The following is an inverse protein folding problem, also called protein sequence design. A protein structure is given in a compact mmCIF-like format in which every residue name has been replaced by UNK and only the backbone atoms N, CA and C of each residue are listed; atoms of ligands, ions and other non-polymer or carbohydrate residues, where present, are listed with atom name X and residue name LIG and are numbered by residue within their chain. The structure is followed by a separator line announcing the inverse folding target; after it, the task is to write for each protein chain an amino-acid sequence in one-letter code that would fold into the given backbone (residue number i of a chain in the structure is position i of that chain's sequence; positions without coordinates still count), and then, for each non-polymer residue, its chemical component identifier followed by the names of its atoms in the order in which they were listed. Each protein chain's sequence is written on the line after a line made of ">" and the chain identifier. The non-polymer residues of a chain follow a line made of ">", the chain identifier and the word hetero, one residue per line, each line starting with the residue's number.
data_IF_424093970183
#
_entry.id   IF_424093970183
#
_cell.length_a   1.000
_cell.length_b   1.000
_cell.length_c   1.000
_cell.angle_alpha   90.00
_cell.angle_beta   90.00
_cell.angle_gamma   90.00
#
_symmetry.space_group_name_H-M   'P 1'
#
loop_
_entity.id
_entity.type
_entity.pdbx_description
1 polymer ?
#
# COMPACT_ATOMS: atom_id res chain seq x y z
N UNK A 1 2.93 -6.23 14.77
CA UNK A 1 2.80 -6.32 13.35
C UNK A 1 4.22 -5.41 12.71
N UNK A 2 4.90 -6.37 11.93
CA UNK A 2 5.69 -5.83 10.95
C UNK A 2 6.04 -6.45 10.05
N UNK A 3 6.64 -5.64 8.69
CA UNK A 3 6.76 -6.22 7.11
C UNK A 3 7.90 -7.48 7.31
N UNK A 4 7.74 -8.31 7.01
CA UNK A 4 8.39 -9.80 7.06
C UNK A 4 9.23 -9.87 5.67
N UNK A 5 8.05 -9.06 4.74
CA UNK A 5 9.18 -9.65 2.77
C UNK A 5 8.29 -8.74 2.21
N UNK A 6 9.42 -8.00 1.31
CA UNK A 6 8.72 -6.81 0.31
C UNK A 6 9.41 -7.72 -1.40
N UNK A 7 8.51 -6.84 -2.15
CA UNK A 7 8.09 -7.79 -3.69
C UNK A 7 7.64 -8.16 -3.80
N UNK A 8 6.27 -8.81 -2.97
CA UNK A 8 6.12 -10.68 -3.07
C UNK A 8 5.20 -10.35 -4.05
N UNK A 9 4.72 -11.90 -4.64
CA UNK A 9 3.67 -11.89 -6.00
C UNK A 9 2.24 -11.52 -5.07
N UNK A 10 1.67 -10.56 -6.05
CA UNK A 10 0.29 -10.24 -5.97
C UNK A 10 -1.07 -10.65 -6.51
N UNK A 11 -0.12 -11.90 -7.20
CA UNK A 11 -1.53 -13.05 -7.94
C UNK A 11 -2.56 -13.42 -7.10
N UNK A 12 -3.78 -12.98 -7.86
CA UNK A 12 -4.75 -13.59 -7.31
C UNK A 12 -5.57 -12.37 -6.13
N UNK A 13 -4.66 -11.42 -5.90
CA UNK A 13 -5.09 -10.24 -5.22
C UNK A 13 -6.63 -9.00 -5.59
N UNK A 14 -7.07 -8.70 -4.76
CA UNK A 14 -8.44 -8.28 -5.63
C UNK A 14 -8.13 -6.97 -4.58
N UNK A 15 -8.66 -6.07 -4.91
CA UNK A 15 -9.12 -4.67 -3.72
C UNK A 15 -10.13 -4.95 -2.72
N UNK A 16 -9.71 -4.66 -1.49
CA UNK A 16 -10.23 -4.53 -0.31
C UNK A 16 -10.59 -3.68 0.66
N UNK A 17 -9.95 -2.36 0.03
CA UNK A 17 -10.84 -1.14 1.11
C UNK A 17 -9.41 0.11 0.54
N UNK A 18 -9.29 1.34 1.20
CA UNK A 18 -8.39 2.49 1.13
C UNK A 18 -8.39 2.70 2.21
N UNK A 19 -7.02 3.60 1.81
CA UNK A 19 -6.52 4.14 3.41
C UNK A 19 -6.13 5.79 3.20
N UNK A 20 -6.30 6.42 3.86
CA UNK A 20 -5.33 8.19 4.03
C UNK A 20 -3.78 7.98 4.53
N UNK A 21 -2.92 8.27 3.94
CA UNK A 21 -1.73 8.29 4.54
C UNK A 21 -0.54 8.92 3.40
N UNK A 22 0.13 9.63 4.38
CA UNK A 22 1.00 10.32 3.04
C UNK A 22 1.96 9.31 2.44
N UNK A 23 2.65 9.63 1.51
CA UNK A 23 3.47 9.16 0.35
C UNK A 23 5.14 8.90 1.78
N UNK A 24 4.99 9.55 2.22
CA UNK A 24 6.87 9.39 2.65
C UNK A 24 6.07 8.59 4.13
N UNK A 25 5.07 8.25 4.89
CA UNK A 25 4.73 7.77 5.65
C UNK A 25 4.72 5.87 5.34
N UNK A 26 4.24 5.61 4.17
CA UNK A 26 4.02 4.84 3.47
C UNK A 26 5.31 4.08 3.51
N UNK A 27 6.34 5.10 2.66
CA UNK A 27 7.76 4.47 2.53
C UNK A 27 8.35 4.19 3.68
N UNK A 28 8.20 4.80 4.71
CA UNK A 28 8.86 4.35 5.93
C UNK A 28 8.40 3.54 6.71
N UNK A 29 7.26 3.11 6.53
CA UNK A 29 6.79 1.99 6.99
C UNK A 29 7.00 0.53 6.24
N UNK A 30 6.71 0.54 4.87
CA UNK A 30 6.80 0.00 3.78
C UNK A 30 7.80 -0.19 3.06
N UNK A 31 8.74 0.36 3.30
CA UNK A 31 9.95 0.90 2.08
C UNK A 31 10.07 1.44 0.57
N UNK A 32 10.73 1.45 0.08
CA UNK A 32 10.67 2.34 -1.39
C UNK A 32 9.38 1.62 -1.85
N UNK A 33 8.50 2.19 -2.87
CA UNK A 33 7.41 1.00 -3.99
C UNK A 33 8.36 0.78 -4.98
N UNK A 34 7.56 -0.33 -5.57
CA UNK A 34 7.68 -0.33 -7.22
C UNK A 34 7.45 0.14 -8.14
N UNK A 35 7.41 -0.02 -9.33
CA UNK A 35 6.63 0.99 -10.34
C UNK A 35 5.57 0.12 -10.54
N UNK A 36 3.98 0.96 -10.94
CA UNK A 36 3.11 0.09 -11.28
C UNK A 36 2.71 -0.10 -12.37
N UNK A 37 1.78 -0.02 -13.20
CA UNK A 37 1.57 -0.74 -14.67
C UNK A 37 1.44 0.24 -15.34
N UNK A 38 2.07 1.71 -14.62
CA UNK A 38 2.29 3.23 -15.91
C UNK A 38 1.28 3.68 -16.55
N UNK A 39 0.00 3.06 -16.22
CA UNK A 39 -1.27 3.89 -16.46
C UNK A 39 -2.06 4.04 -15.54
N UNK A 40 -2.77 3.37 -14.35
CA UNK A 40 -3.47 3.09 -13.90
C UNK A 40 -3.01 3.42 -12.43
N UNK A 41 -2.13 3.07 -12.54
CA UNK A 41 -0.87 3.50 -11.03
C UNK A 41 0.55 3.46 -11.64
N UNK A 42 1.08 4.15 -10.97
CA UNK A 42 2.20 5.10 -10.52
C UNK A 42 3.34 4.19 -10.14
N UNK A 43 3.02 4.03 -8.40
CA UNK A 43 3.98 3.32 -7.80
C UNK A 43 3.06 2.34 -7.24
N UNK A 44 3.72 1.08 -6.57
CA UNK A 44 2.85 -0.12 -5.53
C UNK A 44 4.01 -0.41 -4.44
N UNK A 45 3.36 -1.28 -3.36
CA UNK A 45 4.06 -1.86 -2.36
C UNK A 45 3.22 -2.94 -2.44
N UNK A 46 3.85 -4.34 -2.16
CA UNK A 46 3.28 -5.42 -2.54
C UNK A 46 4.46 -6.42 -1.11
N UNK A 47 3.87 -5.93 0.61
CA UNK A 47 4.30 -7.39 1.19
C UNK A 47 3.50 -8.01 1.72
N UNK A 48 4.66 -8.58 2.76
CA UNK A 48 3.89 -9.66 3.41
C UNK A 48 3.98 -8.90 5.03
N UNK A 49 2.95 -8.46 5.82
CA UNK A 49 2.34 -8.43 6.98
C UNK A 49 2.93 -9.49 7.91
N UNK A 50 3.37 -9.25 9.04
CA UNK A 50 3.44 -11.25 10.13
C UNK A 50 3.01 -10.24 11.60
N UNK A 51 2.19 -10.53 11.98
CA UNK A 51 1.36 -10.42 13.06
C UNK A 51 2.41 -11.27 14.51
N UNK A 52 3.13 -11.04 15.33
CA UNK A 52 3.77 -11.50 15.96
C UNK A 52 3.01 -12.30 17.43
N UNK A 53 1.56 -11.67 17.37
CA UNK A 53 0.89 -12.18 18.90
C UNK A 53 0.21 -13.22 18.28
N UNK A 54 -0.40 -13.18 17.10
CA UNK A 54 -0.91 -14.41 16.64
C UNK A 54 -0.59 -15.38 15.59
N UNK A 55 1.17 -15.27 15.46
CA UNK A 55 1.73 -15.63 14.05
C UNK A 55 1.07 -15.62 12.57
N UNK A 56 0.14 -15.07 12.46
CA UNK A 56 -0.72 -15.11 10.84
C UNK A 56 0.48 -13.79 10.01
N UNK A 57 0.22 -14.36 8.81
CA UNK A 57 0.87 -13.60 7.97
C UNK A 57 0.13 -12.90 6.55
N UNK A 58 -0.32 -11.91 6.54
CA UNK A 58 -0.80 -11.61 5.35
C UNK A 58 -0.16 -10.57 4.15
N UNK A 59 -0.21 -10.82 2.83
CA UNK A 59 -0.25 -10.28 1.84
C UNK A 59 -1.29 -9.33 1.35
N UNK A 60 -0.38 -7.84 1.66
CA UNK A 60 -0.82 -6.67 1.27
C UNK A 60 -0.15 -5.64 -0.36
N UNK A 61 -1.35 -5.32 -0.97
CA UNK A 61 -0.32 -4.22 -1.75
C UNK A 61 -1.20 -3.02 -1.57
N UNK A 62 -0.57 -1.86 -1.97
CA UNK A 62 -1.14 -0.97 -1.90
C UNK A 62 -0.51 0.40 -2.91
N UNK A 63 -1.60 1.11 -3.38
CA UNK A 63 -0.91 1.41 -5.00
C UNK A 63 -2.37 2.92 -5.08
N UNK A 64 -1.88 3.64 -5.94
CA UNK A 64 -2.51 4.71 -6.42
C UNK A 64 -3.17 4.60 -7.23
N UNK A 65 -4.57 4.88 -7.58
CA UNK A 65 -5.57 4.64 -8.49
C UNK A 65 -5.79 5.36 -9.49
N UNK A 66 -5.60 5.95 -10.80
CA UNK A 66 -6.31 7.22 -11.39
C UNK A 66 -5.73 8.52 -11.56
N UNK A 67 -4.49 8.43 -10.66
CA UNK A 67 -4.37 9.63 -9.64
C UNK A 67 -3.36 10.71 -10.45
N UNK A 68 -2.59 9.53 -11.15
CA UNK A 68 -1.24 9.92 -11.81
C UNK A 68 -1.38 10.73 -13.75
N UNK A 69 -0.62 11.51 -14.15
CA UNK A 69 -0.34 12.05 -15.28
C UNK A 69 -0.44 10.59 -16.35
N UNK A 70 0.26 9.36 -15.82
CA UNK A 70 -0.08 8.49 -17.30
C UNK A 70 -1.36 8.42 -17.23
N UNK A 71 -2.32 8.40 -16.33
CA UNK A 71 -4.31 8.35 -16.75
C UNK A 71 -4.80 9.68 -17.16
N UNK A 72 -4.84 10.53 -16.52
CA UNK A 72 -5.00 11.48 -16.42
C UNK A 72 -4.82 12.93 -17.50
N UNK A 73 -3.50 12.39 -17.92
CA UNK A 73 -3.06 13.29 -19.19
C UNK A 73 -1.40 14.41 -18.49
N UNK A 74 -1.05 13.88 -19.03
CA UNK A 74 0.40 15.30 -18.55
C UNK A 74 -0.25 16.57 -18.02
N UNK A 75 0.45 16.77 -16.81
CA UNK A 75 -0.23 18.24 -15.73
C UNK A 75 -1.39 17.96 -14.98
N UNK A 76 -2.23 16.35 -15.58
CA UNK A 76 -3.62 17.05 -14.79
C UNK A 76 -3.32 15.81 -13.92
N UNK A 77 -2.73 15.43 -13.43
CA UNK A 77 -2.38 13.89 -12.33
C UNK A 77 -1.98 14.95 -11.18
N UNK A 78 -2.09 13.81 -10.19
CA UNK A 78 -1.15 14.27 -8.76
C UNK A 78 -0.18 13.00 -9.05
N UNK A 79 1.69 14.02 -7.91
CA UNK A 79 2.18 12.91 -8.20
C UNK A 79 2.62 11.96 -7.23
N UNK A 80 3.51 11.02 -7.16
CA UNK A 80 3.29 9.81 -5.85
C UNK A 80 3.56 10.50 -4.66
N UNK A 81 4.04 11.54 -4.18
CA UNK A 81 4.51 11.91 -3.45
C UNK A 81 3.73 12.78 -2.99
N UNK A 82 2.79 13.16 -3.95
CA UNK A 82 1.40 14.19 -3.44
C UNK A 82 0.12 13.40 -2.93
N UNK A 83 -0.30 12.04 -3.11
CA UNK A 83 -1.46 11.01 -3.04
C UNK A 83 -1.31 10.83 -1.63
N UNK A 84 -2.62 11.21 -1.19
CA UNK A 84 -3.03 10.67 0.24
C UNK A 84 -3.96 9.66 0.32
N UNK A 85 -4.50 9.51 -0.40
CA UNK A 85 -5.87 8.65 -0.77
C UNK A 85 -5.15 7.30 -1.78
N UNK A 86 -5.43 5.80 -1.19
CA UNK A 86 -4.62 4.81 -1.50
C UNK A 86 -5.20 3.37 -1.71
N UNK A 87 -5.48 2.76 -2.83
CA UNK A 87 -6.01 1.42 -2.47
C UNK A 87 -5.27 0.29 -1.93
N UNK A 88 -5.98 -0.42 -1.73
CA UNK A 88 -5.24 -1.45 -0.70
C UNK A 88 -5.88 -2.73 -1.24
N UNK A 89 -4.64 -3.79 -1.30
CA UNK A 89 -5.35 -4.98 -2.27
C UNK A 89 -4.88 -6.16 -1.01
N UNK A 90 -5.33 -7.14 -1.83
CA UNK A 90 -5.42 -8.66 -0.70
C UNK A 90 -5.79 -9.96 -0.86
N UNK A 91 -5.81 -10.90 -0.50
CA UNK A 91 -6.52 -12.17 -0.97
C UNK A 91 -7.86 -12.27 0.03
N UNK A 92 -8.09 -11.36 1.31
CA UNK A 92 -9.14 -11.50 1.99
C UNK A 92 -9.05 -10.11 2.79
N UNK A 93 -10.17 -9.36 3.59
CA UNK A 93 -10.50 -8.43 4.20
C UNK A 93 -8.82 -8.47 5.29
N UNK A 94 -7.95 -9.13 5.42
CA UNK A 94 -7.24 -9.28 6.72
C UNK A 94 -6.12 -7.93 6.40
N UNK A 95 -6.13 -8.46 5.12
CA UNK A 95 -5.16 -7.05 4.65
C UNK A 95 -4.69 -5.93 4.57
N UNK A 96 -6.09 -5.08 4.64
CA UNK A 96 -7.01 -4.14 5.25
C UNK A 96 -6.84 -3.88 6.42
N UNK A 97 -7.48 -5.09 7.10
CA UNK A 97 -7.16 -4.89 9.19
C UNK A 97 -5.38 -5.14 9.43
N UNK A 98 -4.72 -5.50 8.81
CA UNK A 98 -3.06 -5.77 9.29
C UNK A 98 -2.34 -4.57 8.97
N UNK A 99 -2.72 -4.00 7.53
CA UNK A 99 -2.17 -2.54 6.88
C UNK A 99 -3.03 -1.44 8.41
N UNK A 100 -4.04 -1.67 8.69
CA UNK A 100 -4.65 -0.19 9.28
C UNK A 100 -3.39 -0.18 11.53
N UNK A 101 -3.37 -1.52 11.84
CA UNK A 101 -3.30 -1.68 12.63
C UNK A 101 -1.86 -0.94 13.08
N UNK A 102 -0.65 -1.64 11.68
CA UNK A 102 0.47 -1.33 11.62
C UNK A 102 0.39 0.07 11.36
N UNK A 103 -0.11 1.13 10.87
CA UNK A 103 -0.59 2.42 10.38
C UNK A 103 -0.54 2.98 11.69
N UNK A 104 -1.51 2.82 12.64
CA UNK A 104 -2.04 2.89 14.22
C UNK A 104 -0.94 2.30 15.20
N UNK A 105 -0.17 1.64 14.95
CA UNK A 105 1.14 1.32 15.76
C UNK A 105 2.14 2.20 15.76
N UNK A 106 2.12 2.63 14.55
CA UNK A 106 3.23 3.61 13.82
C UNK A 106 2.76 4.96 14.50
N UNK A 107 1.50 5.86 14.43
CA UNK A 107 1.33 6.71 14.66
C UNK A 107 0.99 6.63 16.27
N UNK A 108 0.69 5.70 17.16
CA UNK A 108 0.67 5.49 18.68
C UNK A 108 2.20 5.44 18.99
N UNK A 109 3.45 5.22 18.51
CA UNK A 109 4.69 5.47 18.57
C UNK A 109 5.19 7.16 18.00
N UNK A 110 4.18 7.50 17.81
CA UNK A 110 5.07 8.50 17.32
C UNK A 110 5.23 9.66 18.27
#
# INVERSE_FOLDING_TARGET
>A
MEVKDRNVSIHGTSLRGQIRADYATLVRLLGEPVPGDQYKTQVEWAVRLYDEETGASTVVTVYDWKQGDCYLGEGNGTAPEDVTLWNVGGYNGNAYYHLNTLLMEMREAA
#
